data_IF_011087889699
#
_entry.id   IF_011087889699
#
_cell.length_a   1.000
_cell.length_b   1.000
_cell.length_c   1.000
_cell.angle_alpha   90.00
_cell.angle_beta   90.00
_cell.angle_gamma   90.00
#
_symmetry.space_group_name_H-M   'P 1'
#
loop_
_entity.id
_entity.type
_entity.pdbx_description
1 polymer ?
#
# COMPACT_ATOMS: atom_id res chain seq x y z
N UNK A 1 3.04 9.54 29.62
CA UNK A 1 2.91 10.03 28.62
C UNK A 1 4.45 8.48 28.14
N UNK A 2 4.25 7.65 26.78
CA UNK A 2 5.02 6.80 26.88
C UNK A 2 6.46 7.28 26.34
N UNK A 3 7.88 6.43 26.78
CA UNK A 3 8.68 7.27 26.28
C UNK A 3 9.21 7.76 24.89
N UNK A 4 9.71 8.62 24.30
CA UNK A 4 9.89 9.03 23.18
C UNK A 4 11.11 7.91 22.94
N UNK A 5 11.18 7.14 22.24
CA UNK A 5 11.81 5.98 21.58
C UNK A 5 12.92 6.08 20.60
N UNK A 6 14.08 6.21 20.55
CA UNK A 6 15.09 6.50 18.86
C UNK A 6 14.47 5.27 18.33
N UNK A 7 14.75 5.35 17.05
CA UNK A 7 14.32 4.86 15.74
C UNK A 7 15.58 3.43 15.95
N UNK A 8 15.15 2.13 16.28
CA UNK A 8 15.99 0.94 16.50
C UNK A 8 16.95 0.42 15.09
N UNK A 9 16.61 0.76 14.11
CA UNK A 9 17.06 0.83 12.94
C UNK A 9 18.51 1.93 12.49
N UNK A 10 19.31 2.18 11.33
CA UNK A 10 19.57 3.03 10.35
C UNK A 10 19.16 3.47 9.06
N UNK A 11 19.04 4.38 8.89
CA UNK A 11 18.49 5.07 7.42
C UNK A 11 19.67 5.00 6.60
N UNK A 12 20.13 4.59 5.44
CA UNK A 12 21.49 4.80 4.51
C UNK A 12 20.82 5.23 3.20
N UNK A 13 21.90 5.74 2.80
CA UNK A 13 21.50 6.38 0.75
C UNK A 13 21.70 4.91 -0.05
N UNK A 14 20.74 5.17 -1.08
CA UNK A 14 21.19 4.19 -1.78
C UNK A 14 22.33 4.32 -2.87
N UNK A 15 23.18 3.14 -2.71
CA UNK A 15 24.40 3.49 -3.74
C UNK A 15 23.75 4.19 -4.75
N UNK A 16 25.16 4.69 -5.79
CA UNK A 16 24.69 5.25 -6.36
C UNK A 16 24.88 4.41 -7.92
N UNK A 17 24.90 2.97 -7.70
CA UNK A 17 24.34 2.19 -9.13
C UNK A 17 23.07 2.13 -8.80
N UNK A 18 22.44 1.61 -7.17
CA UNK A 18 20.88 1.47 -7.17
C UNK A 18 20.27 2.55 -8.00
N UNK A 19 20.50 4.10 -7.39
CA UNK A 19 20.27 5.34 -7.67
C UNK A 19 19.97 5.28 -9.41
N UNK A 20 20.77 5.14 -10.06
CA UNK A 20 21.11 4.78 -11.47
C UNK A 20 19.80 4.02 -12.06
N UNK A 21 19.50 3.12 -11.61
CA UNK A 21 18.27 1.80 -11.97
C UNK A 21 17.10 2.51 -10.96
N UNK A 22 17.26 2.88 -10.04
CA UNK A 22 15.81 4.07 -9.60
C UNK A 22 15.18 4.79 -10.61
N UNK A 23 16.37 5.87 -11.14
CA UNK A 23 16.45 7.09 -11.70
C UNK A 23 15.69 5.96 -13.20
N UNK A 24 16.11 5.28 -13.69
CA UNK A 24 15.02 4.41 -15.16
C UNK A 24 13.93 4.36 -14.48
N UNK A 25 13.49 4.20 -13.20
CA UNK A 25 11.94 3.87 -13.20
C UNK A 25 10.80 5.00 -12.36
N UNK A 26 12.07 5.49 -12.10
CA UNK A 26 11.13 6.67 -11.26
C UNK A 26 12.00 8.24 -11.41
N UNK A 27 10.79 8.96 -12.43
CA UNK A 27 11.57 10.38 -13.02
C UNK A 27 10.76 11.49 -11.67
N UNK A 28 11.40 13.12 -11.79
CA UNK A 28 11.65 13.70 -10.81
C UNK A 28 11.59 14.22 -9.33
N UNK A 29 12.67 12.85 -9.08
CA UNK A 29 12.86 13.46 -7.60
C UNK A 29 14.69 13.70 -7.47
N UNK A 30 15.03 14.73 -6.78
CA UNK A 30 15.99 15.54 -6.89
C UNK A 30 17.27 15.08 -5.90
N UNK A 31 16.60 14.31 -4.50
CA UNK A 31 17.15 13.55 -3.90
C UNK A 31 17.17 11.89 -4.15
N UNK A 32 18.38 11.18 -3.84
CA UNK A 32 18.70 9.77 -4.28
C UNK A 32 18.09 9.50 -2.92
N UNK A 33 17.28 8.24 -3.12
CA UNK A 33 16.21 7.24 -1.82
C UNK A 33 16.98 7.01 -0.97
N UNK A 34 16.75 6.24 -0.02
CA UNK A 34 16.77 5.82 1.63
C UNK A 34 16.59 4.19 1.54
N UNK A 35 17.22 3.68 2.49
CA UNK A 35 17.02 2.33 3.36
C UNK A 35 17.25 2.10 4.57
N UNK A 36 16.01 1.89 4.96
CA UNK A 36 15.31 1.71 6.12
C UNK A 36 15.20 0.41 6.72
N UNK A 37 15.64 0.60 8.03
CA UNK A 37 15.48 -0.76 8.60
C UNK A 37 16.32 -2.15 7.96
N UNK A 38 15.98 -3.44 9.15
CA UNK A 38 16.91 -4.60 8.53
C UNK A 38 16.69 -5.12 7.00
N UNK A 39 15.64 -5.07 6.73
CA UNK A 39 15.58 -5.37 5.44
C UNK A 39 15.70 -4.38 4.19
N UNK A 40 16.23 -3.33 4.61
CA UNK A 40 16.80 -2.15 3.79
C UNK A 40 15.39 -1.53 2.89
N UNK A 41 14.35 -1.42 3.72
CA UNK A 41 12.82 -0.68 2.59
C UNK A 41 13.39 0.37 2.42
N UNK A 42 13.24 0.70 0.90
CA UNK A 42 13.59 1.47 -0.11
C UNK A 42 12.74 3.12 0.62
N UNK A 43 12.83 3.79 0.75
CA UNK A 43 11.55 5.21 1.03
C UNK A 43 12.25 6.42 0.50
N UNK A 44 11.41 7.02 0.13
CA UNK A 44 11.85 8.73 -0.33
C UNK A 44 12.67 9.27 0.66
N UNK A 45 13.25 10.14 0.08
CA UNK A 45 14.82 10.83 0.79
C UNK A 45 14.23 11.58 1.86
N UNK A 46 13.09 12.18 1.70
CA UNK A 46 12.16 13.24 3.01
C UNK A 46 11.29 12.28 3.82
N UNK A 47 11.43 10.87 4.32
CA UNK A 47 11.21 10.26 5.25
C UNK A 47 11.88 10.26 6.39
N UNK A 48 13.46 10.69 5.89
CA UNK A 48 14.41 11.05 7.08
C UNK A 48 14.15 11.74 7.97
N UNK A 49 12.79 12.70 7.69
CA UNK A 49 12.30 14.30 8.33
C UNK A 49 11.26 13.66 9.35
N UNK A 50 10.70 12.28 9.15
CA UNK A 50 9.70 12.03 9.99
C UNK A 50 9.36 10.49 10.37
N UNK A 51 10.59 9.67 9.87
CA UNK A 51 10.95 8.31 10.41
C UNK A 51 10.53 7.81 12.24
N UNK A 52 11.06 9.31 12.55
CA UNK A 52 11.02 9.13 13.78
C UNK A 52 9.99 9.51 14.58
N UNK A 53 9.54 10.23 14.03
CA UNK A 53 7.72 11.37 15.12
C UNK A 53 6.65 10.14 14.21
N UNK A 54 6.89 9.22 13.18
CA UNK A 54 5.80 8.11 13.46
C UNK A 54 6.10 6.76 13.95
N UNK A 55 7.51 6.65 14.10
CA UNK A 55 7.87 5.46 15.24
C UNK A 55 7.08 6.06 16.47
N UNK A 56 7.23 7.05 16.77
CA UNK A 56 6.65 7.76 17.87
C UNK A 56 5.57 7.96 18.16
N UNK A 57 4.36 8.07 16.73
CA UNK A 57 2.77 8.28 16.54
C UNK A 57 1.99 8.00 17.64
N UNK A 58 1.35 8.36 18.34
CA UNK A 58 0.41 7.99 19.72
C UNK A 58 -0.38 7.22 18.71
N UNK A 59 -0.67 5.90 18.92
CA UNK A 59 -1.64 4.82 18.63
C UNK A 59 -2.95 4.86 19.79
N UNK A 60 -4.01 4.95 19.17
CA UNK A 60 -5.24 5.05 20.28
C UNK A 60 -6.21 3.55 19.81
N UNK A 61 -6.71 2.79 21.01
CA UNK A 61 -7.57 1.57 20.98
C UNK A 61 -8.42 1.78 19.78
N UNK A 62 -8.92 2.62 19.58
CA UNK A 62 -10.55 2.78 18.27
C UNK A 62 -9.90 3.49 16.89
N UNK A 63 -8.24 3.15 16.87
CA UNK A 63 -7.68 3.45 15.57
C UNK A 63 -7.88 1.87 15.30
N UNK A 64 -8.29 2.29 13.77
CA UNK A 64 -7.84 0.87 12.51
C UNK A 64 -7.52 0.99 11.54
N UNK A 65 -6.01 0.42 10.72
CA UNK A 65 -5.19 0.67 10.26
C UNK A 65 -5.52 0.08 8.85
N UNK A 66 -5.22 0.15 7.99
CA UNK A 66 -5.04 -0.55 6.89
C UNK A 66 -3.78 -0.58 6.27
N UNK A 67 -3.27 -1.64 6.18
CA UNK A 67 -1.12 -1.99 5.59
C UNK A 67 -1.35 -2.87 4.75
N UNK A 68 -0.82 -2.07 3.50
CA UNK A 68 -0.07 -2.72 2.31
C UNK A 68 0.98 -2.81 1.75
N UNK A 69 1.73 -4.13 1.02
CA UNK A 69 2.69 -3.23 -0.44
C UNK A 69 1.45 -2.28 -1.12
N UNK A 70 1.94 -1.57 -1.38
CA UNK A 70 1.24 -0.61 -2.66
C UNK A 70 0.49 -1.62 -3.65
N UNK A 71 -0.70 -1.32 -4.33
CA UNK A 71 -0.98 -2.02 -5.26
C UNK A 71 -1.76 -3.64 -4.81
N UNK A 72 -1.61 -3.57 -4.31
CA UNK A 72 -2.26 -5.33 -3.13
C UNK A 72 -4.04 -5.56 -2.86
N UNK A 73 -4.48 -4.08 -2.70
CA UNK A 73 -5.71 -3.92 -2.61
C UNK A 73 -6.08 -2.87 -1.89
N UNK A 74 -5.14 -2.47 -1.20
CA UNK A 74 -5.45 -1.31 0.05
C UNK A 74 -7.01 0.00 -0.22
N UNK A 75 -7.69 0.04 -1.43
CA UNK A 75 -8.33 0.93 -1.90
C UNK A 75 -9.99 0.24 -1.41
N UNK A 76 -9.68 -1.28 -1.94
CA UNK A 76 -10.76 -2.38 -1.93
C UNK A 76 -11.22 -2.24 -0.27
N UNK A 77 -9.94 -2.52 0.21
CA UNK A 77 -10.26 -2.65 2.34
C UNK A 77 -10.37 -1.48 2.82
N UNK A 78 -9.89 -0.10 2.36
CA UNK A 78 -10.61 0.94 3.25
C UNK A 78 -12.07 1.25 2.72
N UNK A 79 -12.39 0.50 2.05
CA UNK A 79 -13.93 1.27 1.33
C UNK A 79 -14.67 0.18 2.51
N UNK A 80 -14.57 -0.95 2.47
CA UNK A 80 -14.75 -1.99 3.23
C UNK A 80 -14.62 -2.06 5.19
N UNK A 81 -13.42 -1.42 5.00
CA UNK A 81 -13.23 -1.16 6.53
C UNK A 81 -14.23 -0.34 7.14
N UNK A 82 -13.92 0.97 6.01
CA UNK A 82 -14.96 2.27 6.76
C UNK A 82 -16.29 2.08 6.66
N UNK A 83 -17.00 1.27 5.89
CA UNK A 83 -18.33 1.22 5.63
C UNK A 83 -19.00 -0.10 6.87
N UNK A 84 -17.68 -0.90 7.27
CA UNK A 84 -17.92 -1.93 8.40
C UNK A 84 -18.23 -0.79 9.79
N UNK A 85 -17.16 0.00 9.70
CA UNK A 85 -16.89 0.28 11.07
C UNK A 85 -17.84 1.75 11.79
N UNK A 86 -18.42 1.83 10.62
CA UNK A 86 -19.75 3.13 10.01
C UNK A 86 -21.25 2.58 9.80
N UNK A 87 -21.52 1.75 10.40
CA UNK A 87 -22.95 1.21 10.35
C UNK A 87 -23.14 1.17 8.41
N UNK A 88 -22.55 0.70 8.03
CA UNK A 88 -22.89 0.23 6.41
C UNK A 88 -23.57 2.27 5.79
N UNK A 89 -23.17 3.25 6.55
CA UNK A 89 -23.25 4.39 5.70
C UNK A 89 -22.88 4.79 4.81
N UNK A 90 -23.70 4.01 3.39
CA UNK A 90 -23.01 4.42 2.33
C UNK A 90 -23.08 6.10 1.58
N UNK A 91 -24.27 6.66 2.28
CA UNK A 91 -24.40 7.70 1.81
C UNK A 91 -23.45 8.72 1.85
N UNK A 92 -23.19 9.07 3.28
CA UNK A 92 -21.89 9.57 3.64
C UNK A 92 -20.28 8.96 2.69
N UNK A 93 -19.80 7.58 2.38
CA UNK A 93 -19.48 7.11 1.60
C UNK A 93 -19.50 7.85 -0.04
N UNK A 94 -20.47 8.22 -0.15
CA UNK A 94 -21.00 8.58 -1.52
C UNK A 94 -20.31 10.20 -1.46
N UNK A 95 -20.63 10.72 -0.08
CA UNK A 95 -20.47 12.32 -0.30
C UNK A 95 -19.18 12.53 0.01
N UNK A 96 -18.30 11.93 1.14
CA UNK A 96 -16.94 11.93 1.02
C UNK A 96 -15.76 11.24 0.45
N UNK A 97 -14.87 11.64 -0.18
CA UNK A 97 -13.78 11.21 -0.87
C UNK A 97 -12.98 10.07 0.27
N UNK A 98 -12.54 9.03 -0.43
CA UNK A 98 -12.07 7.96 0.83
C UNK A 98 -10.71 8.46 1.01
N UNK A 99 -9.93 9.26 0.42
CA UNK A 99 -8.84 9.78 1.47
C UNK A 99 -8.92 10.75 1.89
N UNK A 100 -9.93 11.74 2.31
CA UNK A 100 -10.40 12.10 3.47
C UNK A 100 -11.00 11.04 4.46
N UNK A 101 -11.55 10.44 4.31
CA UNK A 101 -12.60 9.38 5.49
C UNK A 101 -11.51 8.18 5.60
N UNK A 102 -10.13 8.07 5.16
CA UNK A 102 -8.90 7.13 5.67
C UNK A 102 -7.51 7.71 4.80
N UNK A 103 -6.64 8.35 5.47
CA UNK A 103 -5.76 9.36 4.94
C UNK A 103 -4.80 8.69 5.19
N UNK A 104 -3.97 8.61 4.17
CA UNK A 104 -2.54 8.25 3.77
C UNK A 104 -1.48 8.83 4.90
N UNK A 105 -0.82 8.02 5.86
CA UNK A 105 -0.08 8.34 6.84
C UNK A 105 1.40 9.05 6.06
N UNK A 106 1.58 8.53 5.18
CA UNK A 106 3.13 9.52 4.68
C UNK A 106 2.79 10.10 3.10
N UNK A 107 1.42 10.45 2.84
CA UNK A 107 1.58 10.88 1.69
C UNK A 107 2.38 12.55 1.26
N UNK A 108 2.70 12.77 2.82
CA UNK A 108 3.71 14.34 2.52
C UNK A 108 5.05 13.50 2.19
N UNK A 109 5.72 12.51 2.36
CA UNK A 109 6.82 11.83 1.69
C UNK A 109 6.46 11.70 -0.05
N UNK A 110 5.34 11.52 -0.03
CA UNK A 110 6.09 11.46 -1.33
C UNK A 110 5.74 12.53 -2.33
N UNK A 111 5.62 13.63 -1.83
CA UNK A 111 5.06 14.96 -2.64
C UNK A 111 6.89 15.37 -3.14
N UNK A 112 7.51 14.85 -4.38
CA UNK A 112 8.55 15.69 -4.98
C UNK A 112 9.05 17.21 -4.51
N UNK A 113 10.43 17.41 -4.08
CA UNK A 113 11.11 18.61 -4.08
C UNK A 113 10.31 19.65 -4.74
N UNK A 114 10.67 19.48 -6.00
CA UNK A 114 10.24 20.56 -6.70
C UNK A 114 8.97 21.22 -6.55
N UNK A 115 7.77 19.82 -6.82
CA UNK A 115 6.46 20.43 -6.87
C UNK A 115 6.38 21.30 -5.15
N UNK A 116 6.66 21.01 -3.85
CA UNK A 116 6.91 21.62 -2.60
C UNK A 116 7.07 23.25 -3.22
N UNK A 117 8.17 23.41 -4.22
CA UNK A 117 8.71 24.86 -4.37
C UNK A 117 7.57 25.32 -4.91
N UNK A 118 7.06 25.15 -6.15
CA UNK A 118 6.22 25.40 -7.19
C UNK A 118 4.69 25.45 -6.82
N UNK A 119 4.22 24.76 -5.46
CA UNK A 119 2.92 25.05 -4.89
C UNK A 119 3.02 26.49 -3.92
N UNK A 120 4.28 26.44 -3.16
CA UNK A 120 4.75 27.50 -2.19
C UNK A 120 4.54 28.57 -3.59
N UNK A 121 5.10 28.59 -4.79
CA UNK A 121 4.83 29.83 -5.69
C UNK A 121 3.55 29.93 -6.30
N UNK A 122 2.79 29.54 -6.01
CA UNK A 122 1.33 29.28 -6.92
C UNK A 122 1.18 29.12 -8.41
N UNK A 123 2.50 27.83 -8.46
CA UNK A 123 2.32 27.65 -10.45
C UNK A 123 1.82 26.30 -10.72
N UNK A 124 1.34 25.50 -9.55
CA UNK A 124 0.73 24.17 -9.77
C UNK A 124 -0.76 24.18 -8.87
N UNK A 125 -1.35 23.56 -9.93
CA UNK A 125 -3.21 22.87 -8.90
C UNK A 125 -2.67 21.90 -8.99
N UNK A 126 -2.66 21.48 -8.07
CA UNK A 126 -2.72 19.89 -7.04
C UNK A 126 -4.06 19.41 -7.16
N UNK A 127 -5.57 19.96 -7.59
CA UNK A 127 -6.84 19.39 -7.73
C UNK A 127 -6.48 18.09 -7.87
N UNK A 128 -5.83 18.03 -9.13
CA UNK A 128 -5.56 16.40 -9.75
C UNK A 128 -4.95 15.56 -8.95
N UNK A 129 -4.92 15.60 -7.92
CA UNK A 129 -4.16 14.39 -6.85
C UNK A 129 -4.63 14.79 -5.38
N UNK A 130 -5.29 13.62 -5.12
CA UNK A 130 -6.43 13.60 -3.90
C UNK A 130 -5.27 13.57 -2.88
N UNK A 131 -5.48 14.33 -1.47
CA UNK A 131 -5.20 14.44 -0.26
C UNK A 131 -3.45 15.03 -0.48
N UNK A 132 -3.13 15.29 -1.98
CA UNK A 132 -1.60 16.20 -1.90
C UNK A 132 -2.01 17.61 -1.21
N UNK A 133 -3.09 18.14 -1.60
CA UNK A 133 -3.04 20.26 -1.03
C UNK A 133 -2.99 20.12 -0.28
N UNK A 134 -3.25 19.41 0.86
CA UNK A 134 -3.28 19.28 2.56
C UNK A 134 -2.42 19.04 3.03
N UNK A 135 -1.68 17.71 2.62
CA UNK A 135 -0.43 17.48 2.96
C UNK A 135 0.48 18.15 2.87
N UNK A 136 0.48 19.31 1.80
CA UNK A 136 1.41 20.48 1.79
C UNK A 136 1.68 21.85 2.45
N UNK A 137 0.59 21.89 3.15
CA UNK A 137 0.04 22.88 4.44
C UNK A 137 0.61 22.09 5.83
N UNK A 138 0.17 20.75 6.04
CA UNK A 138 0.44 20.38 7.35
C UNK A 138 0.53 19.08 6.82
N UNK A 139 1.76 18.38 7.46
CA UNK A 139 2.51 16.86 6.95
C UNK A 139 1.03 15.85 7.56
N UNK A 140 0.99 14.82 7.01
CA UNK A 140 0.34 14.08 6.80
C UNK A 140 0.14 13.39 8.10
N UNK A 141 1.12 12.81 9.11
CA UNK A 141 1.33 12.40 10.16
C UNK A 141 0.99 13.49 11.04
N UNK A 142 0.87 14.47 11.23
CA UNK A 142 0.15 15.57 12.26
C UNK A 142 -0.80 16.00 12.19
N UNK A 143 -1.63 15.87 10.68
CA UNK A 143 -3.07 16.38 10.60
C UNK A 143 -4.28 14.83 11.00
N UNK A 144 -3.00 13.50 11.14
CA UNK A 144 -3.76 12.53 11.09
C UNK A 144 -3.40 12.59 12.97
N UNK A 145 -2.80 12.74 13.59
CA UNK A 145 -2.26 12.99 15.18
C UNK A 145 -3.26 13.74 15.95
N UNK A 146 -3.67 15.18 15.28
CA UNK A 146 -4.77 16.23 15.29
C UNK A 146 -6.31 15.43 15.34
N UNK A 147 -6.23 14.59 14.15
CA UNK A 147 -7.66 14.10 14.30
C UNK A 147 -8.50 13.62 15.20
N UNK A 148 -9.60 14.14 15.13
CA UNK A 148 -10.58 13.81 16.33
C UNK A 148 -10.71 11.72 15.88
N UNK A 149 -11.01 11.04 17.06
CA UNK A 149 -11.55 9.66 17.33
C UNK A 149 -12.32 9.00 16.74
N UNK A 150 -12.61 7.82 16.23
CA UNK A 150 -11.99 7.05 15.72
C UNK A 150 -11.29 7.24 14.22
N UNK A 151 -10.05 6.92 13.98
CA UNK A 151 -8.93 7.31 13.46
C UNK A 151 -9.04 5.89 11.96
N UNK A 152 -9.18 6.09 11.01
CA UNK A 152 -8.98 4.93 9.66
C UNK A 152 -8.32 5.57 9.00
N UNK A 153 -6.12 4.69 9.29
CA UNK A 153 -5.51 4.97 8.63
C UNK A 153 -5.12 4.14 7.81
N UNK A 154 -4.30 4.68 6.14
CA UNK A 154 -4.03 4.40 5.24
C UNK A 154 -2.83 4.49 5.55
N UNK A 155 -1.62 3.20 5.33
CA UNK A 155 -0.63 3.07 5.29
C UNK A 155 0.57 1.98 4.25
N UNK A 156 1.71 2.67 3.75
CA UNK A 156 2.50 1.57 3.11
C UNK A 156 3.04 1.29 3.50
N UNK A 157 3.82 1.86 4.90
CA UNK A 157 4.79 1.67 5.48
C UNK A 157 4.47 0.35 5.90
N UNK A 158 6.16 -0.95 6.47
CA UNK A 158 5.69 -2.06 6.73
C UNK A 158 6.03 -1.73 8.23
N UNK A 159 5.44 -2.72 9.16
CA UNK A 159 5.28 -2.79 10.54
C UNK A 159 6.59 -2.52 11.34
N UNK A 160 7.78 -2.55 11.03
CA UNK A 160 8.74 -2.43 11.55
C UNK A 160 9.16 -1.07 11.80
N UNK A 161 8.34 0.39 10.60
CA UNK A 161 8.49 1.48 10.42
C UNK A 161 7.79 2.05 11.30
N UNK A 162 6.70 1.26 12.10
CA UNK A 162 5.19 2.06 12.42
C UNK A 162 5.88 1.67 14.12
N UNK A 163 4.66 2.46 14.85
CA UNK A 163 4.79 2.53 16.70
C UNK A 163 4.69 1.24 16.74
N UNK A 164 5.80 0.67 17.36
CA UNK A 164 6.19 -0.49 17.98
C UNK A 164 4.89 -1.41 19.09
N UNK A 165 3.81 -0.20 19.90
CA UNK A 165 2.78 -0.61 20.46
C UNK A 165 1.57 -1.17 19.43
N UNK A 166 1.32 -0.81 18.40
CA UNK A 166 0.39 -0.57 16.84
C UNK A 166 -0.69 -1.94 17.64
N UNK A 167 0.02 -2.92 17.27
CA UNK A 167 -0.87 -4.42 17.14
C UNK A 167 -1.27 -4.13 19.15
N UNK A 168 -0.26 -3.95 19.93
CA UNK A 168 -0.61 -3.50 21.45
C UNK A 168 -2.56 -3.10 21.43
N UNK A 169 -2.48 -1.71 21.07
CA UNK A 169 -3.55 -0.83 21.03
C UNK A 169 -4.46 -0.53 20.28
N UNK A 170 -4.38 -0.89 19.00
CA UNK A 170 -5.21 -1.40 17.07
C UNK A 170 -5.38 -2.36 16.64
N UNK A 171 -6.60 -2.35 16.00
CA UNK A 171 -6.75 -3.05 14.93
C UNK A 171 -5.98 -2.71 13.65
N UNK A 172 -5.04 -3.21 12.89
CA UNK A 172 -4.74 -3.53 11.74
C UNK A 172 -5.32 -4.89 10.99
N UNK A 173 -6.00 -4.08 9.68
CA UNK A 173 -6.26 -4.84 8.91
C UNK A 173 -4.90 -4.94 7.05
N UNK A 174 -3.97 -6.42 7.27
CA UNK A 174 -3.05 -6.33 6.06
C UNK A 174 -3.47 -6.92 5.15
N UNK A 175 -2.75 -6.54 4.02
CA UNK A 175 -3.43 -7.16 2.34
C UNK A 175 -2.44 -7.67 1.82
N UNK A 176 -1.95 -8.65 1.63
CA UNK A 176 -0.79 -9.41 0.74
C UNK A 176 -1.96 -9.99 -0.80
N UNK A 177 -0.47 -9.82 -1.81
CA UNK A 177 -0.96 -10.38 -3.10
C UNK A 177 0.20 -10.68 -3.89
N UNK A 178 -0.10 -11.69 -4.91
CA UNK A 178 1.28 -12.77 -5.70
C UNK A 178 1.91 -11.32 -6.47
N UNK A 179 3.22 -11.43 -5.69
CA UNK A 179 4.38 -9.86 -5.88
C UNK A 179 4.69 -10.01 -7.32
N UNK A 180 4.23 -10.91 -8.40
CA UNK A 180 3.97 -10.85 -9.77
C UNK A 180 3.04 -9.70 -10.37
N UNK A 181 1.94 -9.98 -9.93
CA UNK A 181 0.56 -9.07 -10.71
C UNK A 181 0.91 -7.75 -9.41
N UNK A 182 1.54 -7.86 -8.26
CA UNK A 182 1.68 -6.49 -8.21
C UNK A 182 2.57 -5.35 -8.58
N UNK A 183 3.53 -6.14 -9.02
CA UNK A 183 4.83 -5.39 -10.23
C UNK A 183 3.44 -4.94 -10.94
N UNK A 184 2.79 -5.89 -12.05
CA UNK A 184 2.41 -5.10 -13.24
C UNK A 184 1.47 -3.91 -12.76
N UNK A 185 0.41 -3.86 -11.79
CA UNK A 185 0.04 -3.38 -11.04
C UNK A 185 0.34 -2.02 -10.96
N UNK A 186 1.74 -2.10 -10.72
CA UNK A 186 2.40 -0.68 -9.82
C UNK A 186 3.19 0.08 -10.99
N UNK A 187 3.96 -0.62 -12.14
CA UNK A 187 4.11 -0.46 -13.29
C UNK A 187 3.17 0.92 -14.06
N UNK A 188 1.84 0.24 -14.02
CA UNK A 188 1.01 0.78 -14.46
C UNK A 188 0.06 2.18 -13.95
N UNK A 189 0.20 2.04 -12.64
CA UNK A 189 0.11 3.20 -11.65
C UNK A 189 1.03 3.82 -12.25
N UNK A 190 2.78 3.82 -12.22
CA UNK A 190 3.48 4.58 -12.77
C UNK A 190 3.14 5.29 -13.77
N UNK A 191 2.80 4.41 -14.64
CA UNK A 191 2.33 5.11 -16.10
C UNK A 191 1.06 5.79 -16.58
N UNK A 192 0.29 5.63 -15.40
CA UNK A 192 -0.87 6.70 -14.95
C UNK A 192 -0.41 7.91 -14.61
N UNK A 193 0.69 7.87 -13.85
CA UNK A 193 0.99 9.17 -12.72
C UNK A 193 1.70 10.03 -13.64
N UNK A 194 2.69 9.59 -14.29
CA UNK A 194 3.93 10.11 -14.94
C UNK A 194 3.62 9.98 -16.53
N UNK A 195 2.37 9.46 -17.10
CA UNK A 195 1.87 9.95 -18.62
C UNK A 195 3.01 9.91 -19.51
N UNK A 196 2.55 10.55 -20.12
CA UNK A 196 3.66 11.30 -21.70
C UNK A 196 5.08 10.71 -21.22
N UNK A 197 5.49 11.21 -20.55
CA UNK A 197 7.12 10.92 -19.58
C UNK A 197 7.52 9.29 -19.26
N UNK A 198 6.35 8.99 -19.25
CA UNK A 198 6.82 7.21 -18.74
C UNK A 198 6.72 6.98 -20.18
N UNK A 199 7.94 6.55 -20.48
CA UNK A 199 8.93 5.63 -21.48
C UNK A 199 9.83 4.26 -20.95
N UNK A 200 9.35 3.97 -19.50
CA UNK A 200 10.09 2.27 -19.54
C UNK A 200 9.50 1.89 -19.41
N UNK A 201 10.17 0.46 -20.79
CA UNK A 201 9.25 -1.10 -20.83
C UNK A 201 9.36 -1.83 -19.56
N UNK A 202 8.60 -2.61 -19.65
CA UNK A 202 8.61 -3.35 -18.17
C UNK A 202 9.44 -3.90 -17.91
N UNK A 203 10.18 -4.55 -18.70
CA UNK A 203 11.11 -5.70 -18.15
C UNK A 203 12.31 -4.90 -16.96
N UNK A 204 12.66 -3.55 -17.40
CA UNK A 204 13.47 -2.07 -16.93
C UNK A 204 12.88 -2.24 -15.95
N UNK A 205 11.45 -2.17 -15.50
CA UNK A 205 10.65 -2.07 -14.30
C UNK A 205 10.92 -3.43 -13.31
N UNK A 206 10.13 -4.49 -14.11
CA UNK A 206 10.39 -5.43 -13.54
C UNK A 206 11.82 -5.70 -12.98
N UNK A 207 13.56 -5.63 -13.40
CA UNK A 207 14.57 -5.47 -13.06
C UNK A 207 14.69 -4.35 -11.44
N UNK A 208 14.18 -3.47 -11.56
CA UNK A 208 14.29 -2.57 -10.44
C UNK A 208 13.40 -3.21 -9.37
N UNK A 209 12.31 -3.76 -9.40
CA UNK A 209 11.48 -4.25 -8.52
C UNK A 209 11.85 -5.68 -7.88
N UNK A 210 12.25 -6.58 -8.68
CA UNK A 210 12.84 -7.77 -8.17
C UNK A 210 14.63 -7.68 -7.55
N UNK A 211 14.74 -6.61 -7.64
CA UNK A 211 16.29 -6.21 -6.96
C UNK A 211 15.90 -4.94 -5.96
N UNK A 212 14.45 -5.21 -5.34
CA UNK A 212 14.02 -4.28 -4.11
C UNK A 212 14.69 -2.89 -4.02
N UNK A 213 14.49 -2.29 -5.51
CA UNK A 213 14.59 -1.00 -5.17
C UNK A 213 13.73 0.28 -5.53
N UNK A 214 12.42 -0.47 -5.48
CA UNK A 214 11.31 0.04 -5.93
C UNK A 214 10.96 0.51 -4.59
N UNK A 215 9.77 2.06 -4.50
CA UNK A 215 9.49 2.30 -2.99
C UNK A 215 8.86 1.10 -2.27
N UNK A 216 8.95 1.07 -1.20
CA UNK A 216 8.48 0.34 0.03
C UNK A 216 8.48 -1.09 -0.23
N UNK A 217 9.63 -1.64 -1.28
CA UNK A 217 10.54 -2.68 -1.30
C UNK A 217 11.54 -3.17 -0.05
N UNK A 218 12.07 -4.31 0.50
CA UNK A 218 11.24 -5.52 -0.59
C UNK A 218 10.02 -6.22 0.16
N UNK A 219 9.05 -6.30 -1.35
CA UNK A 219 7.84 -7.15 -0.76
C UNK A 219 7.43 -8.30 -0.23
N UNK A 220 8.57 -9.45 -0.22
CA UNK A 220 8.50 -10.06 0.44
C UNK A 220 8.61 -10.02 1.85
N UNK A 221 9.75 -9.50 2.55
CA UNK A 221 10.15 -9.25 3.71
C UNK A 221 8.37 -8.50 4.36
N UNK A 222 8.30 -7.37 3.61
CA UNK A 222 7.83 -6.48 3.72
C UNK A 222 6.25 -7.20 4.24
N UNK A 223 5.44 -8.41 4.04
CA UNK A 223 4.57 -9.48 3.66
C UNK A 223 4.64 -9.98 4.86
N UNK A 224 6.17 -10.76 5.03
CA UNK A 224 6.18 -11.70 5.70
C UNK A 224 6.23 -10.95 7.61
N UNK A 225 6.60 -9.88 7.70
CA UNK A 225 6.73 -8.92 8.83
C UNK A 225 4.81 -9.06 9.14
N UNK A 226 4.00 -9.13 8.24
CA UNK A 226 2.54 -8.96 8.67
C UNK A 226 1.94 -10.54 8.98
N UNK A 227 2.59 -11.47 8.46
CA UNK A 227 2.49 -12.67 8.05
C UNK A 227 2.91 -13.62 9.45
N UNK A 228 4.37 -13.42 9.76
CA UNK A 228 4.87 -14.13 11.44
C UNK A 228 3.74 -12.94 12.48
N UNK A 229 2.77 -12.45 12.26
CA UNK A 229 1.91 -11.42 13.09
C UNK A 229 0.17 -12.45 13.00
N UNK A 230 -0.06 -13.19 12.18
CA UNK A 230 -1.52 -13.06 11.32
C UNK A 230 -2.22 -13.32 12.59
N UNK A 231 -1.89 -14.35 13.41
CA UNK A 231 -2.53 -15.00 14.78
C UNK A 231 -2.68 -13.99 15.99
N UNK A 232 -1.80 -12.37 15.99
CA UNK A 232 -2.29 -11.55 16.65
C UNK A 232 -3.37 -11.34 16.96
N UNK A 233 -4.32 -11.00 17.59
CA UNK A 233 -5.80 -10.34 17.90
C UNK A 233 -6.17 -9.38 17.31
N UNK A 234 -5.38 -8.50 16.70
CA UNK A 234 -5.39 -7.13 16.51
C UNK A 234 -5.20 -6.86 15.35
N UNK A 235 -4.12 -8.67 14.44
CA UNK A 235 -4.01 -8.35 13.00
C UNK A 235 -5.02 -9.35 12.00
N UNK A 236 -5.92 -8.68 11.18
CA UNK A 236 -6.38 -9.30 10.08
C UNK A 236 -5.30 -9.61 9.23
N UNK A 237 -5.14 -10.76 8.21
CA UNK A 237 -4.40 -10.86 7.43
C UNK A 237 -5.66 -11.42 6.06
N UNK A 238 -5.01 -11.02 5.09
CA UNK A 238 -6.40 -11.77 4.02
C UNK A 238 -5.45 -11.11 2.40
N UNK A 239 -5.57 -12.42 1.75
CA UNK A 239 -4.78 -12.31 0.40
C UNK A 239 -5.69 -11.68 -0.32
N UNK A 240 -5.13 -10.87 -1.63
CA UNK A 240 -6.33 -10.01 -2.77
C UNK A 240 -6.68 -11.22 -3.33
N UNK A 241 -6.27 -12.06 -3.92
CA UNK A 241 -6.59 -13.63 -4.04
C UNK A 241 -7.81 -13.97 -3.35
N UNK A 242 -8.00 -13.98 -2.17
CA UNK A 242 -9.48 -14.42 -1.17
C UNK A 242 -10.28 -13.77 -1.47
N UNK A 243 -10.16 -12.18 -1.77
CA UNK A 243 -10.91 -11.63 -1.97
C UNK A 243 -11.67 -11.27 -2.98
N UNK A 244 -11.03 -11.88 -4.07
CA UNK A 244 -11.88 -12.35 -5.43
C UNK A 244 -12.47 -13.60 -5.70
N UNK A 245 -12.00 -14.48 -4.97
CA UNK A 245 -12.62 -15.95 -4.69
C UNK A 245 -14.19 -15.85 -4.30
N UNK A 246 -13.86 -15.37 -3.13
CA UNK A 246 -14.69 -15.26 -2.52
C UNK A 246 -15.30 -14.09 -1.30
N UNK A 247 -15.62 -12.82 -2.13
CA UNK A 247 -15.84 -11.54 -1.14
C UNK A 247 -16.70 -11.72 0.40
N UNK A 248 -17.88 -12.26 -0.31
CA UNK A 248 -19.26 -12.28 1.30
C UNK A 248 -18.40 -12.79 2.41
N UNK A 249 -17.51 -13.92 1.91
CA UNK A 249 -16.97 -14.95 3.48
C UNK A 249 -15.81 -13.72 4.05
N UNK A 250 -14.90 -13.20 3.14
CA UNK A 250 -13.92 -12.45 3.85
C UNK A 250 -14.22 -11.18 4.31
N UNK A 251 -15.49 -10.64 3.97
CA UNK A 251 -16.38 -9.36 4.38
C UNK A 251 -16.93 -9.93 5.45
N UNK A 252 -17.40 -11.35 6.32
CA UNK A 252 -18.09 -11.56 7.11
C UNK A 252 -16.60 -11.88 8.65
N UNK A 253 -15.58 -12.10 7.47
CA UNK A 253 -14.12 -12.78 8.61
C UNK A 253 -14.21 -11.45 8.85
N UNK A 254 -13.65 -10.46 8.43
CA UNK A 254 -13.31 -8.84 8.44
C UNK A 254 -14.37 -8.42 9.51
N UNK A 255 -15.35 -8.35 9.01
CA UNK A 255 -16.63 -7.71 10.33
C UNK A 255 -16.46 -8.07 11.48
N UNK A 256 -16.33 -10.01 11.54
CA UNK A 256 -16.05 -10.83 12.84
C UNK A 256 -14.65 -10.08 13.99
N UNK A 257 -13.57 -10.25 12.55
CA UNK A 257 -12.28 -9.45 13.63
C UNK A 257 -12.74 -7.80 13.48
N UNK A 258 -13.11 -7.08 13.54
CA UNK A 258 -13.59 -6.55 13.89
C UNK A 258 -14.51 -5.76 14.77
N UNK A 259 -15.39 -6.73 15.31
CA UNK A 259 -16.74 -7.26 16.39
C UNK A 259 -17.29 -6.50 15.90
N UNK A 260 -18.18 -6.51 14.27
CA UNK A 260 -19.45 -5.96 13.67
C UNK A 260 -19.78 -7.31 13.35
N UNK A 261 -21.13 -7.12 13.03
CA UNK A 261 -22.60 -7.75 12.92
C UNK A 261 -23.06 -7.40 11.82
N UNK A 262 -23.50 -8.24 10.88
CA UNK A 262 -24.42 -8.12 9.19
C UNK A 262 -25.57 -8.96 9.39
N UNK A 263 -26.14 -8.72 8.87
CA UNK A 263 -27.09 -10.19 8.27
C UNK A 263 -26.61 -10.41 6.95
N UNK A 264 -27.15 -11.85 6.35
CA UNK A 264 -26.67 -11.92 4.80
C UNK A 264 -26.80 -11.21 3.57
N UNK A 265 -27.95 -10.49 3.88
CA UNK A 265 -28.60 -9.64 2.78
C UNK A 265 -27.26 -8.37 2.75
N UNK A 266 -27.38 -7.98 3.95
CA UNK A 266 -26.25 -6.72 4.24
C UNK A 266 -24.62 -7.26 4.18
N UNK A 267 -24.38 -8.37 4.28
CA UNK A 267 -22.80 -8.36 3.55
C UNK A 267 -23.14 -8.85 1.97
N UNK A 268 -23.99 -9.37 1.11
CA UNK A 268 -24.36 -9.30 -0.16
C UNK A 268 -24.28 -7.79 -0.54
N UNK A 269 -24.90 -7.35 -0.17
CA UNK A 269 -24.78 -5.58 -0.57
C UNK A 269 -23.82 -5.19 -0.60
N UNK A 270 -23.47 -5.33 0.91
CA UNK A 270 -21.47 -4.53 0.51
C UNK A 270 -20.89 -5.20 -0.42
N UNK A 271 -20.88 -6.39 -0.56
CA UNK A 271 -20.18 -7.42 -1.47
C UNK A 271 -20.77 -6.91 -2.93
N UNK A 272 -21.91 -6.82 -3.58
CA UNK A 272 -22.03 -5.70 -4.66
C UNK A 272 -21.36 -4.51 -4.69
N UNK A 273 -21.59 -3.67 -3.91
CA UNK A 273 -21.30 -2.56 -3.71
C UNK A 273 -19.42 -2.37 -3.83
N UNK A 274 -18.72 -3.70 -3.33
CA UNK A 274 -17.35 -3.28 -3.26
C UNK A 274 -16.99 -3.98 -4.74
N UNK A 275 -18.06 -4.67 -5.44
CA UNK A 275 -17.61 -5.24 -6.83
C UNK A 275 -16.45 -4.56 -7.74
N UNK A 276 -15.74 -5.10 -8.35
CA UNK A 276 -14.88 -4.33 -8.62
C UNK A 276 -15.23 -3.48 -10.20
N UNK A 277 -16.34 -3.67 -10.68
CA UNK A 277 -17.29 -2.98 -11.78
C UNK A 277 -17.77 -1.22 -11.00
N UNK A 278 -18.19 -2.04 -9.66
CA UNK A 278 -18.91 -0.48 -8.58
C UNK A 278 -17.89 0.29 -8.55
N UNK A 279 -16.63 -0.41 -7.86
CA UNK A 279 -15.64 0.51 -7.55
C UNK A 279 -15.21 1.43 -8.67
N UNK A 280 -14.87 0.14 -9.56
CA UNK A 280 -14.41 1.47 -11.09
C UNK A 280 -14.93 2.36 -11.61
N UNK A 281 -16.18 2.40 -11.33
CA UNK A 281 -17.34 3.52 -11.40
C UNK A 281 -17.28 4.57 -10.40
N UNK A 282 -17.19 4.05 -9.45
CA UNK A 282 -16.86 4.73 -8.28
C UNK A 282 -15.96 6.44 -8.36
N UNK A 283 -16.39 7.35 -8.13
CA UNK A 283 -15.57 8.24 -9.01
C UNK A 283 -15.10 9.00 -7.37
N UNK A 284 -15.33 8.66 -5.90
CA UNK A 284 -15.03 8.99 -4.88
C UNK A 284 -14.07 7.66 -3.89
N UNK A 285 -13.78 6.92 -4.94
CA UNK A 285 -12.92 5.57 -4.74
C UNK A 285 -11.65 5.53 -5.93
N UNK A 286 -12.05 6.03 -6.96
CA UNK A 286 -11.02 5.54 -8.44
C UNK A 286 -10.29 6.89 -8.47
N UNK A 287 -8.91 6.99 -8.47
CA UNK A 287 -8.29 8.11 -8.72
C UNK A 287 -7.55 8.05 -10.19
N UNK A 288 -8.62 7.68 -10.69
CA UNK A 288 -7.94 7.53 -12.23
C UNK A 288 -7.76 9.06 -12.42
N UNK A 289 -6.23 9.37 -13.06
CA UNK A 289 -6.23 10.61 -13.86
C UNK A 289 -5.84 10.81 -15.33
N UNK A 290 -6.22 11.63 -15.67
CA UNK A 290 -6.26 12.01 -17.20
C UNK A 290 -7.22 10.70 -17.99
N UNK A 291 -7.15 10.62 -19.10
CA UNK A 291 -8.16 10.16 -20.50
C UNK A 291 -6.95 9.27 -21.21
N UNK A 292 -5.78 8.95 -20.38
CA UNK A 292 -4.75 7.94 -21.59
C UNK A 292 -5.19 6.73 -21.37
N UNK A 293 -6.23 6.13 -21.44
CA UNK A 293 -6.70 4.59 -20.80
C UNK A 293 -6.08 3.82 -19.84
N UNK A 294 -5.35 4.33 -19.24
CA UNK A 294 -5.12 3.43 -18.15
C UNK A 294 -5.92 3.90 -16.81
N UNK A 295 -6.52 2.92 -16.22
CA UNK A 295 -7.01 3.68 -14.90
C UNK A 295 -6.67 3.21 -13.51
N UNK A 296 -6.70 3.38 -12.63
CA UNK A 296 -6.35 3.14 -10.94
C UNK A 296 -6.92 2.27 -10.93
N UNK A 297 -8.30 1.53 -10.79
CA UNK A 297 -8.65 0.24 -10.58
C UNK A 297 -8.97 -0.20 -11.97
N UNK A 298 -8.05 -1.12 -12.20
CA UNK A 298 -7.54 -1.09 -13.63
C UNK A 298 -8.50 -2.99 -13.99
N UNK A 299 -8.00 -3.63 -14.08
CA UNK A 299 -8.32 -5.29 -14.07
C UNK A 299 -9.27 -5.88 -13.38
N UNK A 300 -8.48 -5.71 -11.98
CA UNK A 300 -9.34 -7.00 -10.71
C UNK A 300 -9.08 -8.06 -10.85
N UNK A 301 -8.14 -8.65 -11.68
CA UNK A 301 -8.18 -10.31 -11.51
C UNK A 301 -6.87 -10.95 -10.80
N UNK A 302 -6.70 -12.20 -10.51
CA UNK A 302 -5.67 -12.28 -10.09
C UNK A 302 -4.75 -13.46 -11.23
N UNK A 303 -3.19 -13.50 -11.47
CA UNK A 303 -2.77 -13.92 -12.88
C UNK A 303 -2.78 -13.29 -13.76
N UNK A 304 -3.04 -12.27 -13.64
CA UNK A 304 -2.46 -11.43 -15.05
C UNK A 304 -1.15 -11.10 -15.21
N UNK A 305 -0.53 -11.04 -14.65
CA UNK A 305 1.43 -10.83 -14.40
C UNK A 305 1.51 -11.90 -15.99
N UNK A 306 0.81 -13.29 -16.12
CA UNK A 306 1.28 -14.04 -17.47
C UNK A 306 1.44 -13.33 -18.71
N UNK A 307 0.10 -12.11 -18.88
CA UNK A 307 0.25 -11.52 -19.80
C UNK A 307 1.36 -10.23 -20.40
N UNK A 308 2.44 -9.87 -19.38
CA UNK A 308 3.05 -9.28 -19.33
C UNK A 308 4.87 -9.72 -18.97
N UNK A 309 4.82 -10.87 -18.90
CA UNK A 309 5.89 -11.72 -18.28
C UNK A 309 6.25 -12.41 -20.06
N UNK A 310 7.79 -12.61 -20.64
CA UNK A 310 8.03 -13.17 -21.45
C UNK A 310 8.23 -14.67 -21.13
N UNK A 311 8.42 -15.58 -21.31
CA UNK A 311 9.80 -16.74 -20.95
C UNK A 311 10.47 -16.25 -20.02
N UNK A 312 11.46 -15.32 -19.86
CA UNK A 312 12.52 -15.33 -19.82
C UNK A 312 12.11 -14.58 -18.06
N UNK A 313 11.50 -13.48 -18.28
CA UNK A 313 10.57 -12.47 -17.04
C UNK A 313 10.18 -13.73 -16.10
N UNK A 314 9.41 -14.95 -16.93
CA UNK A 314 8.64 -15.96 -16.04
C UNK A 314 9.53 -16.66 -15.08
N UNK A 315 10.92 -17.81 -15.70
CA UNK A 315 11.94 -17.39 -14.79
C UNK A 315 12.93 -16.76 -13.94
N UNK A 316 13.02 -15.59 -14.61
CA UNK A 316 13.30 -14.62 -13.36
C UNK A 316 12.23 -14.20 -12.32
N UNK A 317 11.04 -14.13 -12.29
CA UNK A 317 9.40 -14.86 -11.54
C UNK A 317 10.35 -15.56 -10.24
N UNK A 318 9.97 -16.70 -10.69
CA UNK A 318 10.14 -17.83 -10.14
C UNK A 318 11.49 -18.16 -9.39
N UNK A 319 12.36 -17.94 -9.97
CA UNK A 319 14.25 -17.49 -9.08
C UNK A 319 13.98 -16.53 -7.95
N UNK A 320 13.36 -15.24 -8.67
CA UNK A 320 13.11 -14.54 -7.35
C UNK A 320 12.23 -14.87 -5.94
N UNK A 321 11.27 -15.64 -6.11
CA UNK A 321 10.53 -15.94 -5.59
C UNK A 321 10.67 -16.96 -4.66
N UNK A 322 11.65 -18.09 -5.33
CA UNK A 322 12.36 -18.95 -5.04
C UNK A 322 12.94 -18.34 -3.70
N UNK A 323 13.93 -17.41 -4.45
CA UNK A 323 15.15 -16.91 -3.10
C UNK A 323 14.13 -16.03 -1.72
N UNK A 324 13.75 -15.44 -2.63
CA UNK A 324 13.04 -14.34 -0.94
C UNK A 324 12.34 -15.22 -0.82
N UNK A 325 11.35 -16.72 -0.45
CA UNK A 325 10.30 -16.62 0.36
C UNK A 325 11.16 -18.19 0.80
N UNK A 326 12.20 -18.72 0.34
CA UNK A 326 13.38 -19.37 1.17
C UNK A 326 13.76 -19.22 2.63
N UNK A 327 13.15 -20.43 3.44
CA UNK A 327 12.72 -20.71 5.11
C UNK A 327 11.62 -19.67 5.71
N UNK A 328 11.00 -19.16 4.74
CA UNK A 328 9.45 -18.61 5.23
C UNK A 328 8.43 -19.45 4.62
N UNK A 329 7.72 -19.27 6.43
CA UNK A 329 6.32 -19.99 6.59
C UNK A 329 5.02 -19.48 5.49
N UNK A 330 5.81 -18.54 4.84
CA UNK A 330 5.10 -17.39 3.69
C UNK A 330 3.97 -17.93 2.61
N UNK A 331 3.50 -18.50 2.01
CA UNK A 331 2.58 -18.78 0.94
C UNK A 331 1.32 -18.12 0.45
N UNK A 332 1.68 -17.73 -0.82
CA UNK A 332 0.74 -17.38 -1.63
C UNK A 332 -0.39 -17.86 -1.85
N UNK A 333 -1.71 -17.97 -1.94
CA UNK A 333 -2.59 -18.83 -2.91
C UNK A 333 -2.47 -19.28 -3.88
N UNK A 334 -1.79 -18.21 -4.98
CA UNK A 334 -1.43 -18.25 -6.07
C UNK A 334 -0.12 -18.79 -7.09
N UNK A 335 0.28 -19.40 -5.51
CA UNK A 335 1.79 -19.90 -6.13
C UNK A 335 2.14 -21.03 -5.47
N UNK A 336 1.86 -22.12 -6.72
CA UNK A 336 2.42 -23.27 -6.31
C UNK A 336 3.75 -23.23 -6.31
N UNK A 337 4.76 -23.07 -5.18
CA UNK A 337 5.99 -23.76 -5.43
C UNK A 337 6.13 -24.98 -5.51
N UNK A 338 6.66 -25.83 -6.71
CA UNK A 338 7.03 -27.01 -6.63
C UNK A 338 7.98 -27.20 -5.59
N UNK A 339 7.52 -28.40 -4.99
CA UNK A 339 8.42 -29.18 -3.78
C UNK A 339 9.57 -29.87 -4.42
N UNK A 340 10.52 -28.87 -4.89
CA UNK A 340 11.45 -28.91 -4.48
C UNK A 340 12.55 -28.83 -3.79
N UNK A 341 11.70 -29.92 -2.74
CA UNK A 341 12.83 -30.64 -1.60
C UNK A 341 14.26 -30.02 -1.25
N UNK A 342 13.95 -29.31 0.21
CA UNK A 342 14.87 -29.87 1.08
C UNK A 342 16.02 -30.54 0.43
N UNK A 343 17.18 -29.96 -0.11
CA UNK A 343 18.79 -30.71 -0.18
C UNK A 343 19.59 -29.80 0.11
#
# INVERSE_FOLDING_TARGET
MAPWLELPYDITKVTAEEDKIIKRCLTGYTRPFVKCGKAGYVMPSSFTKCAETIYNMKVRPDDVWVITFPRSGTTWTQELVWLAENDLDYETAKRIPLHERFPMLETTTQIPDIAFELIKMNFMNLSSFQGLGSAVRESSWETIDKAPSPRYIKTHLPLSLLPPSLLDTAKVVYVARDPRDVCVSYYFLHKMVVKNLFKIQFHHFWEAFRRDLLPWTPIVAHTNEAWVKRYHRNLHFVFYEDLIENLPNQIRRLCTFLGRKYSDEQIENLAHHLSFDSLRKNKKVNNTIGDDGVQFIRKGEAGNWKEHFDPKLELEAEEFLIERLRGLDLNYPSISLVENTYL
#
